data_IF_078913121323
#
_entry.id   IF_078913121323
#
_cell.length_a   1.000
_cell.length_b   1.000
_cell.length_c   1.000
_cell.angle_alpha   90.00
_cell.angle_beta   90.00
_cell.angle_gamma   90.00
#
_symmetry.space_group_name_H-M   'P 1'
#
loop_
_entity.id
_entity.type
_entity.pdbx_description
1 polymer ?
#
# COMPACT_ATOMS: atom_id res chain seq x y z
N UNK A 1 -60.70 36.86 28.93
CA UNK A 1 -59.51 36.25 29.30
C UNK A 1 -59.59 34.74 29.80
N UNK A 2 -59.76 33.74 29.32
CA UNK A 2 -59.72 32.62 29.81
C UNK A 2 -58.09 32.13 30.58
N UNK A 3 -57.89 32.37 31.51
CA UNK A 3 -56.56 31.61 32.06
C UNK A 3 -56.50 30.17 31.88
N UNK A 4 -55.72 29.90 31.01
CA UNK A 4 -55.27 28.29 30.47
C UNK A 4 -54.79 28.10 32.45
N UNK A 5 -55.21 26.66 32.90
CA UNK A 5 -55.34 26.05 34.16
C UNK A 5 -53.93 25.52 33.49
N UNK A 6 -52.74 26.26 35.09
CA UNK A 6 -51.16 25.48 34.95
C UNK A 6 -51.21 24.14 34.64
N UNK A 7 -52.05 22.77 34.95
CA UNK A 7 -52.22 21.88 34.81
C UNK A 7 -51.98 21.44 33.96
N UNK A 8 -52.60 21.81 32.35
CA UNK A 8 -53.26 21.97 31.31
C UNK A 8 -51.22 22.65 30.49
N UNK A 9 -51.28 23.59 30.68
CA UNK A 9 -49.50 23.93 30.57
C UNK A 9 -48.45 22.90 30.27
N UNK A 10 -48.76 22.26 31.65
CA UNK A 10 -47.51 21.16 32.09
C UNK A 10 -47.74 20.04 31.45
N UNK A 11 -48.76 19.50 31.10
CA UNK A 11 -49.13 18.79 30.31
C UNK A 11 -48.52 18.42 28.69
N UNK A 12 -49.02 19.82 28.10
CA UNK A 12 -48.68 20.09 27.09
C UNK A 12 -47.46 20.14 26.50
N UNK A 13 -46.41 20.90 27.76
CA UNK A 13 -44.97 20.91 27.87
C UNK A 13 -44.48 19.85 27.75
N UNK A 14 -45.07 18.83 28.54
CA UNK A 14 -44.51 17.19 28.70
C UNK A 14 -44.10 16.36 27.60
N UNK A 15 -45.22 16.57 26.97
CA UNK A 15 -45.93 16.25 25.27
C UNK A 15 -44.74 16.96 24.47
N UNK A 16 -44.25 17.80 24.75
CA UNK A 16 -43.35 18.56 23.66
C UNK A 16 -42.00 18.26 24.20
N UNK A 17 -41.61 17.70 24.85
CA UNK A 17 -40.12 17.78 25.33
C UNK A 17 -40.11 15.93 24.97
N UNK A 18 -41.31 15.28 25.21
CA UNK A 18 -40.89 14.11 25.21
C UNK A 18 -40.97 13.87 23.49
N UNK A 19 -41.71 14.24 22.60
CA UNK A 19 -41.72 14.40 21.11
C UNK A 19 -40.38 14.73 20.60
N UNK A 20 -40.04 15.57 21.31
CA UNK A 20 -38.11 16.61 20.92
C UNK A 20 -37.39 15.68 21.41
N UNK A 21 -37.52 15.01 22.74
CA UNK A 21 -36.39 13.55 23.04
C UNK A 21 -36.59 12.21 22.21
N UNK A 22 -37.76 11.83 21.60
CA UNK A 22 -37.92 11.38 20.95
C UNK A 22 -37.31 10.95 19.48
N UNK A 23 -37.25 12.27 18.81
CA UNK A 23 -37.06 12.60 17.79
C UNK A 23 -35.16 12.81 17.20
N UNK A 24 -35.14 13.68 19.12
CA UNK A 24 -33.08 13.43 18.93
C UNK A 24 -32.63 12.42 19.32
N UNK A 25 -33.48 11.07 19.60
CA UNK A 25 -32.87 9.87 19.89
C UNK A 25 -33.19 9.00 18.59
N UNK A 26 -34.11 9.32 18.12
CA UNK A 26 -34.11 8.53 16.60
C UNK A 26 -32.95 9.60 15.31
N UNK A 27 -32.60 10.86 15.49
CA UNK A 27 -31.64 11.27 14.74
C UNK A 27 -30.44 10.27 15.27
N UNK A 28 -29.87 10.29 16.59
CA UNK A 28 -28.98 10.09 17.45
C UNK A 28 -29.03 8.19 16.65
N UNK A 29 -30.04 7.47 16.46
CA UNK A 29 -30.32 6.15 15.90
C UNK A 29 -29.73 5.99 14.39
N UNK A 30 -29.80 7.02 13.71
CA UNK A 30 -29.41 7.32 12.57
C UNK A 30 -28.10 7.57 11.94
N UNK A 31 -27.56 8.32 12.91
CA UNK A 31 -26.61 8.68 12.57
C UNK A 31 -24.96 7.60 13.41
N UNK A 32 -25.72 6.97 14.22
CA UNK A 32 -25.20 5.11 14.05
C UNK A 32 -25.26 4.96 13.42
N UNK A 33 -26.55 4.32 12.65
CA UNK A 33 -26.46 3.38 11.67
C UNK A 33 -25.67 4.18 10.27
N UNK A 34 -25.45 5.31 10.21
CA UNK A 34 -24.85 5.79 9.44
C UNK A 34 -23.52 5.54 9.57
N UNK A 35 -23.02 5.92 10.54
CA UNK A 35 -21.49 5.85 10.90
C UNK A 35 -21.53 3.78 10.76
N UNK A 36 -22.18 3.01 11.09
CA UNK A 36 -22.13 1.52 10.75
C UNK A 36 -21.70 1.38 9.69
N UNK A 37 -22.66 1.76 8.57
CA UNK A 37 -22.84 1.66 7.16
C UNK A 37 -21.63 2.08 6.42
N UNK A 38 -20.55 3.25 7.11
CA UNK A 38 -19.75 4.42 6.63
C UNK A 38 -18.28 2.96 7.21
N UNK A 39 -18.48 2.69 8.14
CA UNK A 39 -17.62 1.92 8.85
C UNK A 39 -17.24 -0.10 8.36
N UNK A 40 -18.56 -0.26 7.69
CA UNK A 40 -18.82 -1.51 6.72
C UNK A 40 -18.22 -1.47 5.53
N UNK A 41 -18.41 -0.32 4.89
CA UNK A 41 -17.95 0.07 3.72
C UNK A 41 -16.50 0.53 3.77
N UNK A 42 -15.72 0.67 4.69
CA UNK A 42 -14.31 1.11 4.68
C UNK A 42 -14.01 -0.44 5.05
N UNK A 43 -14.53 -1.24 5.55
CA UNK A 43 -13.92 -2.85 5.66
C UNK A 43 -13.64 -3.52 4.82
N UNK A 44 -14.69 -3.24 3.41
CA UNK A 44 -14.42 -4.24 3.06
C UNK A 44 -13.54 -3.32 1.28
N UNK A 45 -12.97 -2.52 1.54
CA UNK A 45 -12.14 -1.58 0.80
C UNK A 45 -10.79 -2.32 1.48
N UNK A 46 -9.86 -3.43 1.53
CA UNK A 46 -8.70 -3.98 1.72
C UNK A 46 -7.80 -3.04 0.71
N UNK A 47 -7.40 -2.19 1.29
CA UNK A 47 -6.20 -1.41 0.83
C UNK A 47 -5.28 -2.57 0.07
N UNK A 48 -5.38 -2.49 -1.22
CA UNK A 48 -3.88 -3.49 -1.97
C UNK A 48 -3.25 -2.89 -2.26
N UNK A 49 -2.67 -2.17 -0.85
CA UNK A 49 -1.43 -1.26 -0.53
C UNK A 49 -0.16 -2.15 0.01
N UNK A 50 1.05 -1.93 -1.45
CA UNK A 50 1.64 -2.69 -0.66
C UNK A 50 2.43 -2.08 0.62
N UNK A 51 3.64 -3.19 1.14
CA UNK A 51 4.01 -2.65 2.53
C UNK A 51 4.61 -1.55 2.10
N UNK A 52 4.75 -0.36 3.29
CA UNK A 52 5.88 0.84 3.47
C UNK A 52 7.04 0.58 2.98
N UNK A 53 8.06 -0.32 3.61
CA UNK A 53 9.02 -0.85 3.47
C UNK A 53 9.26 -1.28 2.08
N UNK A 54 8.46 -2.50 1.41
CA UNK A 54 8.78 -2.64 0.06
C UNK A 54 8.79 -1.85 -0.57
N UNK A 55 7.32 -0.71 -0.80
CA UNK A 55 7.35 0.27 -1.67
C UNK A 55 8.89 1.14 -1.70
N UNK A 56 9.54 1.55 0.10
CA UNK A 56 10.62 2.28 -0.11
C UNK A 56 11.96 1.58 -0.30
N UNK A 57 11.63 0.03 -0.57
CA UNK A 57 12.63 -0.38 -1.18
C UNK A 57 12.39 -0.38 -2.69
N UNK A 58 11.52 -0.41 -3.49
CA UNK A 58 11.16 -0.42 -4.94
C UNK A 58 11.84 0.81 -5.20
N UNK A 59 11.32 2.32 -4.71
CA UNK A 59 11.30 3.66 -4.91
C UNK A 59 13.24 3.35 -4.80
N UNK A 60 14.05 3.13 -3.88
CA UNK A 60 15.89 2.89 -3.81
C UNK A 60 15.89 2.29 -4.78
N UNK A 61 15.90 0.99 -5.28
CA UNK A 61 16.08 0.54 -6.16
C UNK A 61 15.95 1.41 -7.97
N UNK A 62 14.50 1.91 -8.02
CA UNK A 62 14.35 2.63 -9.44
C UNK A 62 15.59 3.98 -9.44
N UNK A 63 15.52 4.86 -7.83
CA UNK A 63 16.20 5.70 -7.74
C UNK A 63 18.38 5.17 -7.80
N UNK A 64 18.28 3.88 -7.51
CA UNK A 64 19.82 3.56 -8.09
C UNK A 64 19.97 3.05 -9.76
N UNK A 65 19.13 2.90 -10.51
CA UNK A 65 19.06 2.75 -12.07
C UNK A 65 19.36 3.96 -12.66
N UNK A 66 18.30 4.83 -11.88
CA UNK A 66 18.27 6.28 -12.34
C UNK A 66 19.58 6.97 -12.27
N UNK A 67 20.67 6.92 -11.31
CA UNK A 67 21.68 7.32 -11.27
C UNK A 67 22.78 6.97 -11.67
N UNK A 68 23.15 5.26 -12.12
CA UNK A 68 23.81 4.93 -13.20
C UNK A 68 23.66 4.89 -14.21
N UNK A 69 22.92 6.33 -14.38
CA UNK A 69 23.03 6.63 -16.12
C UNK A 69 21.40 5.50 -16.90
N UNK A 70 21.46 4.51 -15.95
CA UNK A 70 20.41 3.16 -16.51
C UNK A 70 18.75 4.24 -15.79
N UNK A 71 17.91 3.00 -16.53
CA UNK A 71 16.84 3.33 -15.68
C UNK A 71 15.99 3.48 -17.13
N UNK A 72 15.38 1.99 -17.76
CA UNK A 72 14.32 1.95 -18.55
C UNK A 72 12.90 2.62 -18.51
N UNK A 73 12.53 3.16 -19.27
CA UNK A 73 11.02 3.77 -19.22
C UNK A 73 10.22 2.61 -18.38
N UNK A 74 10.39 1.60 -18.12
CA UNK A 74 9.86 0.33 -17.35
C UNK A 74 9.91 0.74 -16.23
N UNK A 75 10.76 1.61 -15.64
CA UNK A 75 10.42 1.90 -14.12
C UNK A 75 10.03 3.17 -13.84
N UNK A 76 9.52 3.96 -14.91
CA UNK A 76 8.82 4.91 -14.53
C UNK A 76 7.45 4.92 -14.24
N UNK A 77 6.96 3.99 -14.19
CA UNK A 77 5.26 4.30 -13.66
C UNK A 77 5.83 3.26 -12.02
N UNK A 78 6.66 3.46 -11.57
CA UNK A 78 6.79 3.17 -10.19
C UNK A 78 6.84 4.67 -9.54
N UNK A 79 5.60 4.87 -9.00
CA UNK A 79 5.22 6.43 -8.18
C UNK A 79 4.81 6.54 -6.48
N UNK A 80 5.64 7.45 -6.29
CA UNK A 80 5.95 8.00 -4.54
C UNK A 80 4.41 7.72 -3.85
N UNK A 81 3.64 8.60 -5.10
CA UNK A 81 2.37 8.84 -4.83
C UNK A 81 0.71 7.51 -5.33
N UNK A 82 1.36 6.09 -5.57
CA UNK A 82 0.85 5.44 -6.12
C UNK A 82 1.25 4.11 -4.39
N UNK A 83 0.15 4.68 -4.07
CA UNK A 83 0.10 2.94 -2.99
C UNK A 83 0.15 1.65 -2.89
N UNK A 84 -0.62 1.13 -4.41
CA UNK A 84 -0.60 -0.08 -5.04
C UNK A 84 0.59 -0.48 -5.90
N UNK A 85 1.56 -0.70 -5.25
CA UNK A 85 2.82 -0.94 -6.28
C UNK A 85 2.72 -2.46 -6.35
N UNK A 86 2.05 -3.12 -6.69
CA UNK A 86 1.51 -4.46 -6.61
C UNK A 86 0.70 -4.09 -8.11
N UNK A 87 0.18 -3.11 -8.79
CA UNK A 87 -0.17 -2.84 -10.09
C UNK A 87 1.12 -2.37 -10.80
N UNK A 88 2.60 -2.20 -10.47
CA UNK A 88 3.17 -1.44 -10.98
C UNK A 88 4.33 -2.72 -12.01
N UNK A 89 4.31 -2.09 -12.99
CA UNK A 89 5.54 -3.37 -14.22
C UNK A 89 6.45 -3.61 -13.53
N UNK A 90 6.97 -5.03 -13.70
CA UNK A 90 7.68 -5.78 -13.32
C UNK A 90 7.63 -6.56 -12.06
N UNK A 91 6.31 -6.15 -11.16
CA UNK A 91 6.54 -6.98 -9.89
C UNK A 91 5.34 -8.05 -10.21
N UNK A 92 5.43 -8.79 -9.11
CA UNK A 92 4.17 -9.73 -8.61
C UNK A 92 4.01 -9.81 -7.36
N UNK A 93 2.79 -9.61 -7.08
CA UNK A 93 2.52 -9.88 -5.65
C UNK A 93 1.68 -11.13 -5.43
N UNK A 94 1.63 -11.82 -4.27
CA UNK A 94 0.78 -12.64 -3.70
C UNK A 94 -0.84 -11.76 -3.23
N UNK A 95 -1.80 -12.68 -3.81
CA UNK A 95 -2.86 -11.72 -3.86
C UNK A 95 -3.81 -11.92 -2.26
N UNK A 96 -2.94 -12.80 -1.25
CA UNK A 96 -3.23 -13.13 -0.17
C UNK A 96 -2.54 -12.70 1.00
N UNK A 97 -1.43 -12.08 0.63
CA UNK A 97 -0.47 -11.22 1.63
C UNK A 97 -0.73 -10.01 1.10
N UNK A 98 -0.39 -9.68 -0.17
CA UNK A 98 -0.45 -8.33 -0.76
C UNK A 98 0.92 -7.77 -0.42
N UNK A 99 1.78 -9.24 -0.98
CA UNK A 99 3.51 -8.74 -0.91
C UNK A 99 3.89 -9.52 -1.90
N UNK A 100 5.24 -8.62 -2.01
CA UNK A 100 5.93 -9.10 -3.69
C UNK A 100 6.82 -9.94 -3.34
N UNK A 101 6.26 -11.18 -4.72
CA UNK A 101 7.01 -12.07 -5.04
C UNK A 101 7.68 -12.41 -6.04
N UNK A 102 7.62 -11.52 -6.52
CA UNK A 102 8.33 -11.07 -8.06
C UNK A 102 9.00 -10.63 -8.14
N UNK A 103 10.32 -9.69 -8.63
CA UNK A 103 10.73 -8.96 -9.20
C UNK A 103 11.84 -8.76 -10.80
N UNK A 104 11.13 -8.60 -11.59
CA UNK A 104 11.68 -8.41 -13.04
C UNK A 104 12.48 -7.31 -13.30
N UNK A 105 13.73 -7.38 -13.03
CA UNK A 105 14.42 -6.22 -13.43
C UNK A 105 15.55 -6.56 -14.69
N UNK A 106 14.84 -7.61 -15.63
CA UNK A 106 15.73 -8.16 -16.70
C UNK A 106 15.68 -7.07 -17.44
N UNK A 107 16.93 -6.82 -18.12
CA UNK A 107 17.14 -5.78 -19.06
C UNK A 107 17.12 -4.33 -18.91
N UNK A 108 16.96 -3.90 -17.85
CA UNK A 108 16.53 -2.68 -17.16
C UNK A 108 17.34 -1.62 -17.25
N UNK A 109 18.76 -1.95 -17.43
CA UNK A 109 19.82 -1.56 -18.21
C UNK A 109 21.06 -2.08 -19.18
N UNK A 110 20.34 -1.80 -20.23
CA UNK A 110 21.01 -2.75 -21.72
C UNK A 110 22.56 -1.57 -21.54
N UNK A 111 22.71 -0.45 -21.71
CA UNK A 111 24.12 0.43 -21.44
C UNK A 111 24.21 1.15 -20.41
N UNK A 112 24.93 1.21 -19.44
CA UNK A 112 24.99 2.11 -18.49
C UNK A 112 26.32 3.52 -19.18
N UNK A 113 26.10 4.14 -18.22
CA UNK A 113 26.86 5.21 -18.15
C UNK A 113 28.61 4.84 -17.64
N UNK A 114 28.43 3.70 -16.30
CA UNK A 114 29.25 3.80 -15.66
C UNK A 114 29.21 2.32 -15.33
N UNK A 115 30.39 1.49 -14.40
CA UNK A 115 30.42 0.64 -13.76
C UNK A 115 29.30 0.33 -12.44
N UNK A 116 28.42 -0.67 -12.73
CA UNK A 116 27.33 -0.74 -11.79
C UNK A 116 27.29 -1.91 -10.89
N UNK A 117 27.27 -1.47 -10.05
CA UNK A 117 27.63 -2.30 -8.26
C UNK A 117 26.28 -2.46 -7.65
N UNK A 118 25.67 -3.67 -7.81
CA UNK A 118 24.49 -4.08 -7.16
C UNK A 118 24.69 -4.23 -5.87
N UNK A 119 24.10 -3.29 -4.49
CA UNK A 119 24.33 -3.70 -3.43
C UNK A 119 22.92 -5.11 -2.60
N UNK A 120 23.10 -6.47 -2.81
CA UNK A 120 22.35 -6.67 -1.98
C UNK A 120 21.54 -6.63 -1.04
N UNK A 121 21.74 -5.74 -0.11
CA UNK A 121 20.80 -5.11 0.54
C UNK A 121 19.96 -4.27 0.16
N UNK A 122 19.74 -4.05 -0.90
CA UNK A 122 18.55 -3.41 -1.41
C UNK A 122 17.34 -4.70 -1.81
N UNK A 123 17.21 -5.28 -1.69
CA UNK A 123 16.25 -6.36 -1.96
C UNK A 123 16.05 -6.73 -0.18
N UNK A 124 16.48 -6.47 1.06
CA UNK A 124 16.23 -6.61 2.62
C UNK A 124 14.75 -6.67 2.62
N UNK A 125 14.01 -5.44 2.16
CA UNK A 125 13.10 -5.49 2.43
C UNK A 125 11.70 -6.29 2.04
N UNK A 126 12.26 -7.03 1.22
CA UNK A 126 11.16 -8.24 0.19
C UNK A 126 11.39 -9.65 0.77
N UNK A 127 10.46 -9.73 2.08
CA UNK A 127 11.16 -10.65 3.03
C UNK A 127 9.83 -12.14 2.25
N UNK A 128 8.97 -12.46 1.31
CA UNK A 128 8.67 -13.22 0.47
C UNK A 128 8.90 -13.01 -0.88
N UNK A 129 10.29 -12.34 -1.43
CA UNK A 129 10.10 -12.50 -2.48
C UNK A 129 11.47 -13.50 -3.12
N UNK A 130 10.68 -14.44 -4.18
CA UNK A 130 10.86 -15.58 -4.46
C UNK A 130 11.64 -15.84 -6.14
N UNK A 131 11.44 -14.68 -6.40
CA UNK A 131 12.00 -14.53 -7.91
C UNK A 131 12.29 -13.39 -8.42
N UNK A 132 13.99 -13.10 -8.37
CA UNK A 132 14.30 -11.89 -8.95
C UNK A 132 15.26 -11.88 -10.18
N UNK A 133 14.82 -11.46 -10.98
CA UNK A 133 15.22 -11.73 -12.61
C UNK A 133 16.14 -10.40 -12.71
N UNK A 134 17.58 -10.43 -12.99
CA UNK A 134 18.55 -9.46 -13.27
C UNK A 134 19.11 -9.70 -14.61
N UNK A 135 18.61 -10.56 -15.23
CA UNK A 135 19.16 -11.05 -16.12
C UNK A 135 19.38 -9.90 -17.37
N UNK A 136 20.51 -9.65 -18.43
CA UNK A 136 20.68 -8.52 -19.16
C UNK A 136 20.72 -7.52 -18.73
N UNK A 137 21.33 -7.06 -17.15
CA UNK A 137 22.18 -5.91 -17.12
C UNK A 137 23.15 -6.01 -16.81
N UNK A 138 23.87 -5.14 -17.18
CA UNK A 138 25.83 -5.31 -17.26
C UNK A 138 25.70 -4.64 -16.02
N UNK A 139 26.02 -5.27 -15.12
CA UNK A 139 26.48 -5.31 -13.72
C UNK A 139 28.15 -6.01 -13.65
N UNK A 140 28.89 -5.19 -12.70
CA UNK A 140 29.77 -5.44 -12.79
C UNK A 140 30.32 -5.73 -11.35
N UNK A 141 30.49 -6.76 -11.15
CA UNK A 141 31.29 -7.53 -9.54
C UNK A 141 30.28 -8.45 -8.76
N UNK A 142 29.02 -8.41 -9.50
CA UNK A 142 28.01 -9.43 -8.71
C UNK A 142 27.42 -8.52 -7.69
N UNK A 143 26.13 -9.29 -7.06
CA UNK A 143 25.88 -9.30 -5.12
C UNK A 143 26.58 -9.40 -4.13
N UNK A 144 27.10 -7.90 -4.22
CA UNK A 144 28.58 -7.55 -2.84
C UNK A 144 27.71 -8.22 -1.43
N UNK A 145 27.80 -9.38 -1.23
CA UNK A 145 27.67 -10.02 0.11
C UNK A 145 27.80 -9.52 1.54
N UNK A 146 26.55 -8.67 2.14
CA UNK A 146 26.45 -8.39 3.74
C UNK A 146 25.66 -9.74 4.58
N UNK A 147 26.32 -10.47 5.41
CA UNK A 147 25.41 -11.52 5.76
C UNK A 147 23.97 -11.90 5.54
N UNK A 148 24.04 -13.51 5.19
CA UNK A 148 22.91 -14.04 5.04
C UNK A 148 21.55 -14.04 3.59
N UNK A 149 22.02 -14.67 2.44
CA UNK A 149 21.43 -14.84 1.04
C UNK A 149 21.40 -16.27 0.87
N UNK A 150 20.89 -17.39 1.42
CA UNK A 150 20.55 -18.41 1.17
C UNK A 150 20.56 -18.87 -0.38
N UNK A 151 19.63 -17.81 -1.19
CA UNK A 151 19.09 -17.81 -2.53
C UNK A 151 19.58 -17.34 -3.22
N UNK A 152 21.09 -17.08 -3.70
CA UNK A 152 22.07 -16.89 -4.24
C UNK A 152 21.84 -18.57 -4.93
N UNK A 153 21.80 -19.63 -4.63
CA UNK A 153 21.50 -20.44 -5.13
C UNK A 153 21.37 -20.72 -6.69
N UNK A 154 20.10 -19.98 -6.92
CA UNK A 154 19.82 -20.57 -8.22
C UNK A 154 20.49 -19.28 -9.47
N UNK A 155 21.27 -18.26 -9.07
CA UNK A 155 22.06 -17.35 -9.92
C UNK A 155 23.31 -18.23 -10.53
N UNK A 156 23.68 -19.45 -10.10
CA UNK A 156 24.51 -20.36 -10.38
C UNK A 156 24.56 -22.11 -10.79
N UNK A 157 23.43 -21.71 -11.48
CA UNK A 157 22.80 -23.09 -12.04
C UNK A 157 21.94 -23.52 -13.14
N UNK A 158 22.23 -21.72 -14.10
CA UNK A 158 21.82 -22.05 -15.10
C UNK A 158 22.85 -21.52 -16.14
N UNK A 159 23.56 -22.16 -17.00
CA UNK A 159 24.76 -22.06 -17.55
C UNK A 159 23.98 -21.24 -18.96
#
# INVERSE_FOLDING_TARGET
MHAEDKSVYKRRLAFVVCQAEGELLRMRQLLWVWLLLMALAFVNDRCHCCLQEERSGLLEIKAWFSHAGAGSSWLQGWDKDDLNCCKWMLLECDSTTNRVIKLDLASVNYDPLEDLYLNASLFLPFKELEILDLRGNQLVGGLKNQGSLLSILFSLHGN
#
